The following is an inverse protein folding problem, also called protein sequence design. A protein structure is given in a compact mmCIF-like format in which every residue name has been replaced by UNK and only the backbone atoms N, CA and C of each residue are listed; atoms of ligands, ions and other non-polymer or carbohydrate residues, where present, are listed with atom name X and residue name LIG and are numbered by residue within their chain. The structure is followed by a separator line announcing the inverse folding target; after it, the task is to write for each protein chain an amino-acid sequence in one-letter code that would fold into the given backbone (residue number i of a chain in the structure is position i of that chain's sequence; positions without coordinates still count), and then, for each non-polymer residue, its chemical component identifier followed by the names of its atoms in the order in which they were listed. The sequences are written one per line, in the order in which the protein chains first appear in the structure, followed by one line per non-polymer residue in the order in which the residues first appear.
data_IF_180466383524
#
_entry.id   IF_180466383524
#
_cell.length_a   1.000
_cell.length_b   1.000
_cell.length_c   1.000
_cell.angle_alpha   90.00
_cell.angle_beta   90.00
_cell.angle_gamma   90.00
#
_symmetry.space_group_name_H-M   'P 1'
#
loop_
_entity.id
_entity.type
_entity.pdbx_description
1 polymer ?
#
# COMPACT_ATOMS: atom_id res chain seq x y z
N UNK A 1 30.87 -2.36 4.91
CA UNK A 1 30.29 -1.74 3.84
C UNK A 1 28.51 -2.15 4.66
N UNK A 2 27.64 -1.07 4.15
CA UNK A 2 26.31 -1.06 5.01
C UNK A 2 25.21 -2.03 3.85
N UNK A 3 24.49 -3.14 4.34
CA UNK A 3 23.28 -2.93 3.26
C UNK A 3 22.59 -2.28 2.65
N UNK A 4 22.35 -2.38 1.51
CA UNK A 4 22.02 -0.93 0.78
C UNK A 4 20.81 -1.53 -0.27
N UNK A 5 19.77 -0.81 -0.14
CA UNK A 5 18.60 -1.55 -1.06
C UNK A 5 17.89 0.16 -1.25
N UNK A 6 17.67 0.27 -2.72
CA UNK A 6 17.10 1.53 -3.41
C UNK A 6 16.15 2.37 -2.25
N UNK A 7 16.17 3.32 -2.31
CA UNK A 7 15.73 3.88 -0.92
C UNK A 7 13.76 3.96 -1.84
N UNK A 8 12.83 3.68 -0.48
CA UNK A 8 11.79 4.11 -0.79
C UNK A 8 11.49 5.86 0.07
N UNK A 9 10.60 6.64 -0.76
CA UNK A 9 10.83 7.79 -0.20
C UNK A 9 9.21 8.36 0.16
N UNK A 10 9.17 8.44 1.38
CA UNK A 10 7.31 9.26 1.60
C UNK A 10 7.19 10.83 2.20
N UNK A 11 6.12 11.54 1.73
CA UNK A 11 5.84 12.38 2.32
C UNK A 11 4.46 12.72 2.62
N UNK A 12 4.67 12.79 3.49
CA UNK A 12 2.85 13.12 4.08
C UNK A 12 2.59 14.79 3.93
N UNK A 13 1.42 14.49 2.75
CA UNK A 13 0.59 15.89 1.87
C UNK A 13 -0.23 16.68 3.17
N UNK A 14 -1.20 15.62 3.88
CA UNK A 14 -1.55 15.59 4.74
C UNK A 14 -2.53 14.96 5.78
N UNK A 15 -2.21 15.27 7.11
CA UNK A 15 -3.05 14.16 8.26
C UNK A 15 -3.91 15.30 8.73
N UNK A 16 -4.94 14.41 9.14
CA UNK A 16 -6.22 15.36 9.82
C UNK A 16 -6.90 14.15 11.28
N UNK A 17 -7.12 14.23 12.08
CA UNK A 17 -7.84 13.94 12.64
C UNK A 17 -9.83 14.38 12.23
N UNK A 18 -10.43 12.64 12.46
CA UNK A 18 -11.68 12.85 12.05
C UNK A 18 -12.13 13.60 13.73
N UNK A 19 -13.43 14.89 13.25
CA UNK A 19 -14.01 14.96 13.74
C UNK A 19 -15.13 14.60 14.17
N UNK A 20 -15.88 13.60 13.90
CA UNK A 20 -16.90 12.73 13.76
C UNK A 20 -16.55 11.33 14.51
N UNK A 21 -17.47 10.72 14.88
CA UNK A 21 -17.33 9.49 15.42
C UNK A 21 -17.20 8.78 14.02
N UNK A 22 -16.15 7.73 13.40
CA UNK A 22 -16.18 7.20 12.07
C UNK A 22 -16.07 5.96 12.15
N UNK A 23 -16.78 5.14 11.68
CA UNK A 23 -16.30 3.59 11.95
C UNK A 23 -16.80 3.08 10.35
N UNK A 24 -15.70 2.30 9.93
CA UNK A 24 -15.24 2.24 8.55
C UNK A 24 -14.89 0.50 8.25
N UNK A 25 -15.76 0.97 7.59
CA UNK A 25 -15.89 -0.95 6.72
C UNK A 25 -15.37 -1.31 5.83
N UNK A 26 -14.52 -1.83 5.34
CA UNK A 26 -14.01 -2.03 3.86
C UNK A 26 -14.01 -3.29 3.26
N UNK A 27 -15.10 -3.38 2.07
CA UNK A 27 -15.15 -4.88 1.36
C UNK A 27 -15.18 -4.60 0.54
N UNK A 28 -13.86 -5.55 0.07
CA UNK A 28 -13.20 -6.10 -0.98
C UNK A 28 -12.86 -7.44 -1.67
N UNK A 29 -12.72 -7.52 -2.85
CA UNK A 29 -12.45 -9.15 -4.04
C UNK A 29 -10.92 -8.58 -4.43
N UNK A 30 -10.15 -9.58 -3.63
CA UNK A 30 -8.79 -9.18 -4.29
C UNK A 30 -8.46 -10.44 -4.66
N UNK A 31 -7.64 -10.85 -5.68
CA UNK A 31 -7.12 -12.22 -6.99
C UNK A 31 -8.63 -13.25 -5.87
N UNK A 32 -9.74 -12.67 -6.66
CA UNK A 32 -11.07 -13.80 -6.26
C UNK A 32 -11.45 -13.86 -4.53
N UNK A 33 -10.62 -13.57 -3.89
CA UNK A 33 -11.15 -13.93 -2.44
C UNK A 33 -11.78 -12.50 -1.89
N UNK A 34 -12.61 -13.27 -1.04
CA UNK A 34 -13.51 -11.48 -0.56
C UNK A 34 -12.72 -11.68 0.76
N UNK A 35 -12.32 -9.90 1.38
CA UNK A 35 -11.93 -9.67 1.75
C UNK A 35 -12.24 -8.03 3.09
N UNK A 36 -12.27 -8.55 4.01
CA UNK A 36 -12.77 -7.34 5.26
C UNK A 36 -12.24 -6.72 6.24
N UNK A 37 -12.52 -5.67 6.02
CA UNK A 37 -11.52 -4.63 7.45
C UNK A 37 -12.90 -3.68 7.91
N UNK A 38 -12.29 -3.60 8.95
CA UNK A 38 -13.05 -3.18 10.01
C UNK A 38 -12.22 -1.73 11.44
N UNK A 39 -12.57 -0.91 10.90
CA UNK A 39 -11.82 -0.04 12.01
C UNK A 39 -13.31 0.57 12.64
N UNK A 40 -12.96 0.89 13.83
CA UNK A 40 -14.21 1.41 14.80
C UNK A 40 -13.28 2.89 15.21
N UNK A 41 -14.19 3.83 15.81
CA UNK A 41 -13.77 5.02 15.92
C UNK A 41 -12.34 5.33 15.53
N UNK A 42 -12.11 5.07 14.37
CA UNK A 42 -10.85 5.93 13.24
C UNK A 42 -10.32 7.16 14.06
N UNK A 43 -9.49 7.24 14.47
CA UNK A 43 -8.56 8.19 14.99
C UNK A 43 -8.48 9.37 14.08
N UNK A 44 -7.59 9.43 12.88
CA UNK A 44 -6.80 10.16 11.44
C UNK A 44 -7.28 9.30 10.16
N UNK A 45 -7.10 10.35 9.22
CA UNK A 45 -6.50 9.97 7.73
C UNK A 45 -5.01 10.58 7.35
N UNK A 46 -4.24 10.15 6.69
CA UNK A 46 -3.10 10.49 5.95
C UNK A 46 -2.53 10.14 4.52
N UNK A 47 -2.57 11.51 4.01
CA UNK A 47 -2.34 11.04 2.79
C UNK A 47 -0.93 11.76 2.54
N UNK A 48 -0.34 11.13 1.61
CA UNK A 48 1.21 10.45 1.61
C UNK A 48 1.87 10.15 0.11
N UNK A 49 2.48 11.09 -0.43
CA UNK A 49 3.37 10.87 -1.57
C UNK A 49 4.52 9.92 -1.77
N UNK A 50 4.62 8.32 -2.12
CA UNK A 50 5.94 7.65 -2.42
C UNK A 50 6.53 7.79 -3.70
N UNK A 51 7.74 7.80 -3.77
CA UNK A 51 8.80 7.37 -5.20
C UNK A 51 9.18 5.76 -4.72
N UNK A 52 9.20 5.43 -5.17
CA UNK A 52 10.46 3.89 -5.14
C UNK A 52 11.02 3.58 -6.14
N UNK A 53 12.52 3.98 -6.53
CA UNK A 53 13.32 3.64 -7.50
C UNK A 53 13.19 2.27 -7.97
N UNK A 54 13.85 2.14 -9.13
CA UNK A 54 14.33 0.72 -9.75
C UNK A 54 14.51 -0.76 -8.96
N UNK A 55 14.21 -1.17 -8.12
CA UNK A 55 14.82 -2.27 -7.63
C UNK A 55 14.09 -1.88 -6.07
N UNK A 56 13.51 -0.49 -5.67
CA UNK A 56 13.04 -0.62 -4.49
C UNK A 56 11.94 -1.52 -3.87
N UNK A 57 11.74 -1.40 -2.57
CA UNK A 57 11.09 -2.49 -2.08
C UNK A 57 10.61 -1.61 -0.04
N UNK A 58 9.28 -2.24 -0.35
CA UNK A 58 8.59 -1.90 1.02
C UNK A 58 9.40 -2.59 2.29
N UNK A 59 9.48 -4.32 2.11
CA UNK A 59 9.44 -5.08 2.83
C UNK A 59 8.73 -5.56 3.30
N UNK A 60 8.56 -6.76 3.85
CA UNK A 60 7.14 -7.59 4.61
C UNK A 60 6.88 -6.79 5.70
N UNK A 61 5.53 -5.80 5.64
CA UNK A 61 4.79 -5.52 6.63
C UNK A 61 3.97 -5.59 7.09
N UNK A 62 2.92 -5.13 7.91
CA UNK A 62 1.48 -5.07 8.52
C UNK A 62 1.13 -3.25 8.96
N UNK A 63 0.03 -3.08 8.53
CA UNK A 63 -0.50 -1.81 9.59
C UNK A 63 -1.76 -2.18 9.98
N UNK A 64 -2.55 -1.77 10.56
CA UNK A 64 -3.56 -1.96 11.58
C UNK A 64 -5.14 -1.59 10.58
N UNK A 65 -5.50 -0.49 9.83
CA UNK A 65 -6.16 0.43 8.84
C UNK A 65 -5.47 -0.23 7.57
N UNK A 66 -6.73 -0.06 6.48
CA UNK A 66 -6.98 -0.19 5.09
C UNK A 66 -5.83 0.86 4.46
N UNK A 67 -5.70 0.77 3.83
CA UNK A 67 -4.62 1.92 2.75
C UNK A 67 -5.24 1.82 1.21
N UNK A 68 -5.33 3.09 0.91
CA UNK A 68 -5.99 3.01 -0.66
C UNK A 68 -4.64 3.66 -1.51
N UNK A 69 -4.42 2.65 -2.57
CA UNK A 69 -3.05 3.08 -2.99
C UNK A 69 -3.43 3.27 -4.67
N UNK A 70 -2.97 4.51 -5.10
CA UNK A 70 -3.20 4.81 -6.37
C UNK A 70 -1.70 5.33 -7.51
N UNK A 71 -1.13 4.18 -8.11
CA UNK A 71 -0.30 4.65 -9.42
C UNK A 71 -0.59 5.42 -10.04
N UNK A 72 0.35 6.48 -9.81
CA UNK A 72 0.82 7.56 -10.59
C UNK A 72 1.54 7.52 -11.76
N UNK A 73 2.74 7.05 -11.61
CA UNK A 73 3.38 6.58 -12.62
C UNK A 73 4.48 5.50 -11.95
N UNK A 74 4.65 4.77 -13.23
CA UNK A 74 5.36 3.12 -13.04
C UNK A 74 4.74 2.04 -12.83
N UNK A 75 5.15 1.15 -12.58
CA UNK A 75 4.21 -0.01 -12.08
C UNK A 75 4.76 -0.46 -11.19
N UNK A 76 4.08 -0.64 -9.89
CA UNK A 76 4.35 -1.24 -8.48
C UNK A 76 3.97 -2.76 -8.56
N UNK A 77 4.44 -3.66 -7.99
CA UNK A 77 4.11 -5.07 -8.08
C UNK A 77 3.75 -5.74 -6.37
N UNK A 78 2.51 -6.05 -5.91
CA UNK A 78 1.99 -6.15 -4.84
C UNK A 78 2.21 -7.57 -4.47
N UNK A 79 2.93 -8.38 -3.44
CA UNK A 79 3.06 -9.68 -3.15
C UNK A 79 2.17 -9.72 -1.41
N UNK A 80 1.62 -10.74 -1.63
CA UNK A 80 0.81 -11.42 -0.33
C UNK A 80 1.63 -12.20 0.48
N UNK A 81 1.67 -11.85 1.73
CA UNK A 81 3.03 -12.62 2.83
C UNK A 81 2.13 -14.32 2.94
N UNK A 82 0.89 -14.23 2.37
CA UNK A 82 -0.09 -15.32 2.78
C UNK A 82 -0.08 -16.27 1.32
N UNK A 83 0.56 -15.43 0.45
CA UNK A 83 0.50 -15.85 -1.07
C UNK A 83 1.23 -17.43 -0.90
N UNK A 84 1.61 -18.18 -0.95
CA UNK A 84 2.42 -19.61 -0.69
C UNK A 84 3.50 -19.78 -2.37
N UNK A 85 2.70 -19.63 -3.57
CA UNK A 85 2.94 -19.24 -5.39
C UNK A 85 4.04 -17.96 -5.00
N UNK A 86 4.17 -16.94 -3.98
CA UNK A 86 4.24 -15.74 -4.35
C UNK A 86 4.25 -14.55 -5.76
N UNK A 87 3.11 -14.98 -6.15
CA UNK A 87 2.89 -14.35 -6.97
C UNK A 87 2.60 -12.95 -7.10
N UNK A 88 3.36 -11.92 -7.72
CA UNK A 88 2.78 -10.57 -7.76
C UNK A 88 1.87 -10.22 -8.37
N UNK A 89 1.32 -8.92 -8.11
CA UNK A 89 0.10 -8.58 -8.68
C UNK A 89 0.39 -6.70 -9.13
N UNK A 90 0.76 -6.84 -10.56
CA UNK A 90 1.34 -5.19 -10.88
C UNK A 90 0.23 -4.56 -11.39
N UNK A 91 0.24 -3.24 -10.84
CA UNK A 91 -0.25 -2.24 -10.54
C UNK A 91 0.55 -0.97 -11.47
N UNK A 92 -0.47 -0.76 -12.91
CA UNK A 92 0.00 0.49 -13.48
C UNK A 92 -0.17 1.84 -13.38
N UNK A 93 0.09 2.65 -14.07
CA UNK A 93 -0.64 4.15 -14.04
C UNK A 93 -2.20 4.44 -14.00
N UNK A 94 -2.82 5.07 -13.44
CA UNK A 94 -3.63 5.44 -13.38
C UNK A 94 -4.89 3.83 -12.31
N UNK A 95 -3.93 2.67 -12.02
CA UNK A 95 -4.58 1.81 -11.85
C UNK A 95 -4.44 1.96 -10.03
N UNK A 96 -5.51 1.79 -8.86
CA UNK A 96 -5.37 1.23 -7.51
C UNK A 96 -5.86 0.22 -7.30
N UNK A 97 -5.07 0.08 -5.91
CA UNK A 97 -5.88 -1.07 -5.12
C UNK A 97 -6.04 -1.08 -3.41
N UNK A 98 -6.65 -1.46 -3.14
CA UNK A 98 -6.59 -1.49 -1.73
C UNK A 98 -5.74 -2.82 -0.54
N UNK A 99 -4.96 -2.02 0.51
CA UNK A 99 -4.67 -2.70 1.18
C UNK A 99 -4.86 -2.74 2.63
N UNK A 100 -6.18 -4.17 2.40
CA UNK A 100 -6.98 -3.91 3.95
C UNK A 100 -6.23 -4.17 5.39
N UNK A 101 -5.02 -3.92 5.55
CA UNK A 101 -4.38 -3.60 6.84
C UNK A 101 -5.15 -4.65 7.63
N UNK A 102 -5.23 -4.58 9.07
CA UNK A 102 -5.72 -5.38 9.82
C UNK A 102 -4.74 -6.61 10.25
N UNK A 103 -3.43 -6.31 10.11
CA UNK A 103 -2.21 -7.06 10.33
C UNK A 103 -1.84 -7.78 9.31
N UNK A 104 -2.13 -7.88 8.11
CA UNK A 104 -2.19 -8.58 7.19
C UNK A 104 -0.86 -8.70 6.11
N UNK A 105 0.11 -9.23 6.42
CA UNK A 105 1.51 -8.94 5.64
C UNK A 105 1.57 -8.80 4.70
N UNK A 106 2.63 -7.78 3.48
CA UNK A 106 2.49 -7.55 2.47
C UNK A 106 3.79 -7.01 2.76
N UNK A 107 3.95 -7.23 0.96
CA UNK A 107 5.49 -6.39 -0.01
C UNK A 107 5.27 -6.10 -0.86
N UNK A 108 5.88 -4.48 -1.55
CA UNK A 108 5.46 -4.33 -3.23
C UNK A 108 6.99 -3.54 -3.03
N UNK A 109 7.04 -4.29 -4.75
CA UNK A 109 7.97 -3.80 -5.48
C UNK A 109 8.27 -2.73 -6.69
N UNK A 110 9.09 -2.09 -6.84
CA UNK A 110 9.56 -1.70 -8.04
C UNK A 110 10.28 -2.38 -8.93
N UNK A 111 9.60 -3.54 -9.69
CA UNK A 111 11.11 -4.75 -10.45
C UNK A 111 10.66 -3.79 -11.80
N UNK A 112 10.31 -2.79 -12.23
CA UNK A 112 10.36 -2.00 -13.61
C UNK A 112 11.72 -1.39 -13.74
N UNK A 113 11.70 -0.95 -14.57
CA UNK A 113 13.02 0.75 -15.08
C UNK A 113 12.74 2.16 -14.48
N UNK A 114 11.60 2.26 -14.56
CA UNK A 114 11.40 3.54 -14.18
C UNK A 114 11.09 3.88 -12.44
N UNK A 115 11.19 5.48 -12.30
CA UNK A 115 10.52 5.24 -10.90
C UNK A 115 9.44 5.11 -11.03
N UNK A 116 8.58 4.60 -9.69
CA UNK A 116 7.41 4.27 -9.31
C UNK A 116 6.94 6.05 -8.80
N UNK A 117 5.79 6.29 -8.88
CA UNK A 117 4.84 7.48 -8.29
C UNK A 117 3.84 7.09 -7.43
N UNK A 118 3.41 7.10 -6.28
CA UNK A 118 1.80 6.98 -5.64
C UNK A 118 1.76 7.45 -4.66
N UNK A 119 0.36 8.07 -4.95
CA UNK A 119 -0.75 8.51 -3.39
C UNK A 119 -0.84 7.14 -3.02
N UNK A 120 -1.06 7.32 -1.17
CA UNK A 120 -2.09 6.42 -0.56
C UNK A 120 -2.39 7.38 0.24
N UNK A 121 -3.92 6.53 0.86
CA UNK A 121 -4.86 7.52 1.74
C UNK A 121 -5.45 6.30 2.48
#
# INVERSE_FOLDING_TARGET
MRAYHPPVHGTILARGPFTEEVDLKVKARIAGDLELAQVDDAADTIVQQFTVQPGGFTGWHSHPGPAFVTVAQGTFTYYDGEDESCTGIPYGPSESFVDMGQGHVHSARNEGTDEVGLYVM
#
